data_IF_189710216307
#
_entry.id   IF_189710216307
#
_cell.length_a   1.000
_cell.length_b   1.000
_cell.length_c   1.000
_cell.angle_alpha   90.00
_cell.angle_beta   90.00
_cell.angle_gamma   90.00
#
_symmetry.space_group_name_H-M   'P 1'
#
loop_
_entity.id
_entity.type
_entity.pdbx_description
1 polymer ?
#
# COMPACT_ATOMS: atom_id res chain seq x y z
N UNK A 1 -3.38 -7.98 -17.18
CA UNK A 1 -4.43 -6.84 -17.74
C UNK A 1 -4.36 -6.23 -16.49
N UNK A 2 -3.47 -4.59 -16.34
CA UNK A 2 -3.56 -3.34 -15.62
C UNK A 2 -4.70 -2.41 -15.69
N UNK A 3 -5.50 -2.53 -14.83
CA UNK A 3 -6.61 -1.91 -14.23
C UNK A 3 -5.24 -0.38 -14.21
N UNK A 4 -6.23 0.43 -15.15
CA UNK A 4 -5.61 1.72 -15.05
C UNK A 4 -6.21 2.59 -13.51
N UNK A 5 -4.91 2.32 -12.29
CA UNK A 5 -4.68 3.16 -11.26
C UNK A 5 -5.32 4.23 -11.12
N UNK A 6 -6.50 5.08 -10.23
CA UNK A 6 -6.51 6.19 -10.32
C UNK A 6 -5.49 6.77 -9.59
N UNK A 7 -6.00 8.39 -9.41
CA UNK A 7 -5.08 9.77 -9.73
C UNK A 7 -5.08 9.24 -7.95
N UNK A 8 -6.03 9.19 -7.01
CA UNK A 8 -6.28 9.29 -5.60
C UNK A 8 -5.61 7.96 -5.25
N UNK A 9 -5.23 6.86 -5.80
CA UNK A 9 -4.54 5.74 -5.61
C UNK A 9 -3.57 6.04 -5.82
N UNK A 10 -2.75 5.92 -6.92
CA UNK A 10 -0.99 7.05 -7.09
C UNK A 10 -0.86 7.96 -6.25
N UNK A 11 -1.82 9.03 -5.91
CA UNK A 11 -0.99 9.87 -4.99
C UNK A 11 -0.94 9.57 -3.88
N UNK A 12 -2.06 8.62 -3.13
CA UNK A 12 -1.16 8.10 -1.77
C UNK A 12 -0.11 7.09 -2.16
N UNK A 13 0.14 6.18 -2.96
CA UNK A 13 1.21 5.24 -2.96
C UNK A 13 2.36 6.39 -2.70
N UNK A 14 2.31 7.38 -3.95
CA UNK A 14 3.47 8.44 -3.57
C UNK A 14 3.84 9.02 -2.05
N UNK A 15 2.50 9.29 -1.41
CA UNK A 15 2.47 10.23 -0.06
C UNK A 15 2.97 8.95 1.31
N UNK A 16 2.67 7.80 0.65
CA UNK A 16 3.06 6.74 1.44
C UNK A 16 4.59 6.60 1.97
N UNK A 17 5.43 6.90 0.76
CA UNK A 17 6.53 6.75 0.37
C UNK A 17 7.58 5.27 0.83
N UNK A 18 6.66 4.60 -0.54
CA UNK A 18 6.93 3.01 -0.13
C UNK A 18 8.27 2.60 -0.07
N UNK A 19 8.73 1.76 1.68
CA UNK A 19 10.02 1.16 1.63
C UNK A 19 10.57 0.36 0.35
N UNK A 20 11.70 0.03 0.75
CA UNK A 20 12.65 -0.49 -1.04
C UNK A 20 11.79 -2.21 -1.02
N UNK A 21 11.65 -2.60 0.43
CA UNK A 21 10.93 -4.23 -0.19
C UNK A 21 9.32 -4.12 -0.14
N UNK A 22 8.73 -3.24 -0.50
CA UNK A 22 7.53 -3.54 -0.82
C UNK A 22 7.19 -3.21 -2.52
N UNK A 23 6.01 -4.14 -2.96
CA UNK A 23 5.92 -3.85 -4.06
C UNK A 23 5.61 -2.73 -5.27
N UNK A 24 5.20 -1.48 -4.10
CA UNK A 24 4.91 0.01 -4.86
C UNK A 24 6.14 0.32 -5.07
N UNK A 25 7.48 0.10 -4.47
CA UNK A 25 8.66 0.77 -4.58
C UNK A 25 9.52 0.04 -5.58
N UNK A 26 8.90 -1.34 -5.86
CA UNK A 26 9.99 -2.05 -7.07
C UNK A 26 9.55 -1.94 -8.26
N UNK A 27 8.09 -1.73 -8.58
CA UNK A 27 7.78 -0.97 -9.69
C UNK A 27 8.19 0.62 -9.88
N UNK A 28 8.19 1.42 -9.43
CA UNK A 28 8.67 2.64 -9.43
C UNK A 28 10.07 2.70 -9.62
N UNK A 29 10.88 1.88 -9.03
CA UNK A 29 12.08 1.93 -8.70
C UNK A 29 12.82 2.32 -10.06
N UNK A 30 12.45 2.14 -11.37
CA UNK A 30 12.64 2.08 -12.61
C UNK A 30 12.17 3.76 -13.16
N UNK A 31 11.21 3.73 -12.58
CA UNK A 31 10.57 5.15 -13.00
C UNK A 31 11.38 6.91 -12.49
N UNK A 32 11.94 6.24 -11.30
CA UNK A 32 12.56 7.52 -10.90
C UNK A 32 13.98 8.01 -11.31
N UNK A 33 14.22 6.88 -12.16
CA UNK A 33 15.96 7.33 -12.58
C UNK A 33 15.76 8.38 -13.71
N UNK A 34 16.84 9.74 -13.13
CA UNK A 34 16.55 11.02 -13.63
C UNK A 34 15.69 12.05 -13.10
N UNK A 35 14.94 11.03 -12.64
CA UNK A 35 13.71 11.91 -11.99
C UNK A 35 14.02 13.64 -11.17
N UNK A 36 14.11 14.78 -11.21
CA UNK A 36 13.78 15.73 -10.22
C UNK A 36 13.90 15.38 -9.06
N UNK A 37 14.43 15.99 -8.24
CA UNK A 37 14.33 15.19 -6.61
C UNK A 37 13.32 16.01 -6.15
N UNK A 38 11.98 16.70 -6.71
CA UNK A 38 11.21 17.72 -6.32
C UNK A 38 10.19 16.32 -4.99
N UNK A 39 9.79 17.28 -3.77
CA UNK A 39 9.63 16.28 -2.66
C UNK A 39 7.55 17.02 -3.59
N UNK A 40 6.97 15.16 -3.20
CA UNK A 40 5.29 15.62 -3.13
C UNK A 40 4.94 16.58 -2.84
N UNK A 41 3.73 17.39 -3.01
CA UNK A 41 3.25 18.30 -1.92
C UNK A 41 2.77 17.21 -0.99
N UNK A 42 2.55 18.55 0.71
CA UNK A 42 1.83 18.17 1.47
C UNK A 42 0.24 17.28 1.12
N UNK A 43 0.22 16.15 1.98
CA UNK A 43 -0.98 15.92 1.89
C UNK A 43 -2.51 17.10 2.53
N UNK A 44 -3.36 16.75 2.09
CA UNK A 44 -4.36 17.58 1.98
C UNK A 44 -5.11 16.82 3.57
N UNK A 45 -6.33 16.84 3.88
CA UNK A 45 -6.96 16.06 5.42
C UNK A 45 -7.55 15.42 4.97
N UNK A 46 -7.93 15.09 3.82
CA UNK A 46 -8.92 13.81 3.29
C UNK A 46 -7.50 12.91 2.71
N UNK A 47 -6.19 13.45 2.44
CA UNK A 47 -5.20 12.45 2.18
C UNK A 47 -4.76 12.18 3.14
N UNK A 48 -4.53 12.71 4.12
CA UNK A 48 -4.12 12.60 5.38
C UNK A 48 -5.07 11.57 6.32
N UNK A 49 -6.34 11.38 5.74
CA UNK A 49 -7.22 10.57 6.62
C UNK A 49 -6.74 9.38 5.86
N UNK A 50 -6.92 9.18 4.48
CA UNK A 50 -6.72 8.29 3.99
C UNK A 50 -5.33 6.92 4.35
N UNK A 51 -4.67 7.94 4.26
CA UNK A 51 -2.97 7.37 4.87
C UNK A 51 -2.90 6.88 5.95
N UNK A 52 -3.83 7.81 7.03
CA UNK A 52 -4.05 7.09 8.33
C UNK A 52 -4.44 5.97 8.22
N UNK A 53 -5.72 5.40 7.48
CA UNK A 53 -6.43 4.27 7.21
C UNK A 53 -5.42 3.27 6.86
N UNK A 54 -4.75 3.39 5.89
CA UNK A 54 -3.80 3.14 4.84
C UNK A 54 -2.74 2.17 6.33
N UNK A 55 -2.12 2.97 7.11
CA UNK A 55 -1.25 2.84 7.95
C UNK A 55 -1.80 1.72 9.31
N UNK A 56 -3.08 1.63 9.67
CA UNK A 56 -3.72 1.12 10.00
C UNK A 56 -4.09 -0.33 9.41
N UNK A 57 -4.43 -0.39 8.30
CA UNK A 57 -4.05 -1.50 7.59
C UNK A 57 -2.80 -2.46 7.58
N UNK A 58 -2.12 -1.48 7.69
CA UNK A 58 -0.95 -2.15 7.66
C UNK A 58 -0.64 -2.98 8.76
N UNK A 59 -0.62 -1.84 9.97
CA UNK A 59 -0.46 -2.79 11.68
C UNK A 59 -1.15 -3.87 11.37
N UNK A 60 -2.65 -3.93 11.39
CA UNK A 60 -3.57 -5.43 11.10
C UNK A 60 -2.72 -6.29 10.71
N UNK A 61 -2.44 -6.23 9.20
CA UNK A 61 -1.16 -7.02 8.54
C UNK A 61 -0.19 -7.92 9.13
N UNK A 62 0.69 -6.63 9.24
CA UNK A 62 1.96 -6.86 10.31
C UNK A 62 1.81 -7.56 11.59
N UNK A 63 0.79 -7.55 12.06
CA UNK A 63 0.69 -8.18 13.11
C UNK A 63 -0.21 -9.59 12.98
N UNK A 64 -0.78 -9.26 11.71
CA UNK A 64 -1.13 -11.18 11.47
C UNK A 64 -0.25 -11.51 10.93
N UNK A 65 0.72 -11.17 9.61
CA UNK A 65 1.80 -11.87 9.14
C UNK A 65 3.40 -11.79 9.65
N UNK A 66 3.76 -10.63 10.38
CA UNK A 66 4.91 -10.03 10.46
C UNK A 66 5.35 -9.75 9.57
N UNK A 67 6.25 -8.87 10.49
CA UNK A 67 7.79 -8.14 9.52
C UNK A 67 8.10 -8.50 8.10
N UNK A 68 7.99 -7.38 7.18
CA UNK A 68 9.14 -7.90 5.82
C UNK A 68 8.57 -9.19 5.11
N UNK A 69 6.91 -9.66 5.35
CA UNK A 69 6.36 -10.99 4.58
C UNK A 69 4.98 -10.59 4.34
N UNK A 70 4.76 -10.89 3.30
CA UNK A 70 3.93 -11.30 2.12
C UNK A 70 2.40 -11.92 2.51
N UNK A 71 1.57 -11.50 2.59
CA UNK A 71 0.52 -11.98 2.94
C UNK A 71 -0.31 -13.29 2.38
N UNK A 72 -0.45 -14.27 2.78
CA UNK A 72 -0.93 -15.68 1.69
C UNK A 72 -2.40 -15.43 1.66
N UNK A 73 -3.40 -15.94 0.79
CA UNK A 73 -4.41 -15.71 0.66
C UNK A 73 -5.58 -15.92 1.61
N UNK A 74 -4.85 -16.98 2.84
CA UNK A 74 -5.61 -16.94 3.85
C UNK A 74 -5.34 -15.98 4.99
N UNK A 75 -4.19 -15.27 4.82
CA UNK A 75 -4.38 -14.12 5.77
C UNK A 75 -5.08 -12.83 5.56
N UNK A 76 -5.04 -13.18 3.84
CA UNK A 76 -6.28 -12.14 3.84
C UNK A 76 -7.66 -12.47 3.62
N UNK A 77 -8.16 -13.59 3.67
CA UNK A 77 -9.45 -13.53 4.30
C UNK A 77 -9.51 -13.55 5.65
N UNK A 78 -8.84 -14.11 6.53
CA UNK A 78 -8.88 -13.93 7.94
C UNK A 78 -8.59 -12.21 8.64
N UNK A 79 -8.06 -11.64 7.96
CA UNK A 79 -7.68 -10.08 8.12
C UNK A 79 -9.44 -9.38 7.42
N UNK A 80 -9.61 -9.62 6.64
CA UNK A 80 -10.99 -8.98 5.83
C UNK A 80 -12.22 -9.40 6.11
N UNK A 81 -12.47 -11.07 6.42
CA UNK A 81 -13.72 -11.34 6.87
C UNK A 81 -14.54 -10.78 8.48
N UNK A 82 -13.93 -10.31 9.32
CA UNK A 82 -14.03 -9.06 10.30
C UNK A 82 -14.76 -8.34 9.57
N UNK A 83 -14.67 -7.68 8.80
CA UNK A 83 -15.50 -6.43 7.94
C UNK A 83 -16.88 -7.00 7.43
N UNK A 84 -17.30 -8.38 7.32
CA UNK A 84 -18.65 -8.52 7.04
C UNK A 84 -19.03 -8.51 5.83
N UNK A 85 -19.75 -8.10 5.59
CA UNK A 85 -20.85 -7.18 4.12
C UNK A 85 -20.15 -6.33 3.63
N UNK A 86 -19.30 -5.26 4.11
CA UNK A 86 -17.95 -4.54 4.04
C UNK A 86 -16.95 -4.95 3.17
N UNK A 87 -16.45 -6.03 3.11
CA UNK A 87 -15.04 -6.71 2.79
C UNK A 87 -14.48 -5.85 1.32
N UNK A 88 -15.89 -6.22 0.68
CA UNK A 88 -15.87 -6.03 -0.79
C UNK A 88 -15.46 -3.71 -1.00
N UNK A 89 -15.42 -3.07 -0.06
CA UNK A 89 -15.65 -1.71 0.42
C UNK A 89 -14.05 -1.52 0.61
N UNK A 90 -13.51 -2.82 1.43
CA UNK A 90 -12.27 -2.66 2.38
C UNK A 90 -11.41 -3.11 1.32
N UNK A 91 -11.31 -3.98 0.44
CA UNK A 91 -10.34 -4.92 -0.33
C UNK A 91 -9.60 -3.73 -0.96
N UNK A 92 -10.25 -2.43 -1.75
CA UNK A 92 -8.83 -1.30 -2.24
C UNK A 92 -8.18 -0.89 -1.05
N UNK A 93 -9.00 -0.74 -0.01
CA UNK A 93 -7.42 -0.39 1.25
C UNK A 93 -6.66 -1.17 1.80
N UNK A 94 -7.17 -2.71 1.72
CA UNK A 94 -6.24 -3.76 2.04
C UNK A 94 -4.75 -3.57 0.51
N UNK A 95 -5.53 -3.96 -0.64
CA UNK A 95 -4.61 -3.88 -1.64
C UNK A 95 -3.74 -2.84 -1.60
N UNK A 96 -3.81 -1.67 -1.10
CA UNK A 96 -2.96 -0.33 -1.22
C UNK A 96 -1.75 -0.39 -0.07
N UNK A 97 -2.44 -1.04 1.36
CA UNK A 97 -1.84 -1.48 2.16
C UNK A 97 -0.59 -2.42 2.06
N UNK A 98 -1.11 -3.84 1.53
CA UNK A 98 -0.09 -4.33 0.78
C UNK A 98 0.93 -3.95 -0.05
N UNK A 99 0.12 -3.15 -1.39
CA UNK A 99 1.68 -2.75 -2.18
C UNK A 99 2.37 -1.77 -1.72
N UNK A 100 2.08 -0.81 -0.69
CA UNK A 100 3.06 0.21 0.06
C UNK A 100 4.12 -0.15 1.33
N UNK A 101 3.22 -1.43 1.36
CA UNK A 101 4.02 -1.76 3.15
C UNK A 101 5.23 -3.08 2.82
N UNK A 102 6.33 -2.74 3.58
CA UNK A 102 7.66 -3.50 3.31
C UNK A 102 6.91 -5.06 3.69
N UNK A 103 7.48 -5.68 2.20
CA UNK A 103 7.02 -7.38 2.33
C UNK A 103 8.33 -8.11 1.84
N UNK A 104 9.78 -7.61 2.09
CA UNK A 104 11.01 -8.32 1.66
C UNK A 104 10.97 -8.76 0.34
N UNK A 105 10.50 -7.54 -0.56
CA UNK A 105 10.67 -7.84 -1.82
C UNK A 105 11.86 -7.35 -2.66
N UNK A 106 12.60 -8.56 -3.21
CA UNK A 106 14.62 -7.74 -3.67
C UNK A 106 14.27 -6.91 -4.81
N UNK A 107 14.61 -5.80 -4.95
CA UNK A 107 14.93 -4.95 -5.85
C UNK A 107 16.63 -5.14 -6.43
N UNK A 108 16.40 -6.09 -7.28
CA UNK A 108 17.63 -6.52 -8.39
C UNK A 108 18.56 -5.27 -8.92
#
# INVERSE_FOLDING_TARGET
>A
MHLLQSYDEVRAEVLMNPPRGSPAYFKAAHLDAGAPSWSPRPPSDSEQQKITEVRKMQSVIRERVGAGKSPSMDDMKAILMPYGAEWAGILPLYQLAVNTMDQGVQVR
#
